data_IF_718714174473
#
_entry.id   IF_718714174473
#
_cell.length_a   1.000
_cell.length_b   1.000
_cell.length_c   1.000
_cell.angle_alpha   90.00
_cell.angle_beta   90.00
_cell.angle_gamma   90.00
#
_symmetry.space_group_name_H-M   'P 1'
#
loop_
_entity.id
_entity.type
_entity.pdbx_description
1 polymer ?
#
# COMPACT_ATOMS: atom_id res chain seq x y z
N UNK A 1 1.60 -19.70 0.82
CA UNK A 1 0.50 -19.56 1.05
C UNK A 1 0.34 -19.98 2.67
N UNK A 2 0.01 -18.62 3.37
CA UNK A 2 0.42 -18.55 4.66
C UNK A 2 -0.51 -19.00 5.63
N UNK A 3 0.21 -19.88 6.79
CA UNK A 3 -0.32 -20.08 8.45
C UNK A 3 -1.30 -18.94 8.55
N UNK A 4 -2.74 -19.86 9.35
CA UNK A 4 -3.68 -18.81 10.08
C UNK A 4 -3.11 -18.41 10.91
N UNK A 5 -1.87 -18.74 12.36
CA UNK A 5 -1.62 -18.28 13.24
C UNK A 5 -0.28 -17.04 12.70
N UNK A 6 -0.30 -17.30 11.62
CA UNK A 6 0.97 -16.36 10.78
C UNK A 6 -0.14 -14.61 10.44
N UNK A 7 -1.53 -15.21 10.23
CA UNK A 7 -2.32 -14.22 9.35
C UNK A 7 -2.59 -13.63 10.53
N UNK A 8 -3.22 -13.92 11.85
CA UNK A 8 -3.55 -13.37 13.19
C UNK A 8 -2.36 -12.75 13.63
N UNK A 9 -1.19 -13.42 13.61
CA UNK A 9 -0.23 -12.09 14.02
C UNK A 9 -0.04 -11.17 13.36
N UNK A 10 0.11 -10.72 11.96
CA UNK A 10 -0.06 -10.13 10.90
C UNK A 10 -0.62 -8.88 11.41
N UNK A 11 -1.88 -9.69 11.31
CA UNK A 11 -3.36 -8.69 11.08
C UNK A 11 -3.34 -7.68 12.43
N UNK A 12 -2.66 -8.12 13.28
CA UNK A 12 -2.72 -7.40 14.85
C UNK A 12 -1.83 -6.03 14.42
N UNK A 13 -1.35 -6.24 13.43
CA UNK A 13 -0.24 -4.99 13.66
C UNK A 13 -1.38 -3.73 12.68
N UNK A 14 -2.69 -4.07 12.55
CA UNK A 14 -3.44 -3.31 12.01
C UNK A 14 -4.46 -1.83 12.85
N UNK A 15 -3.81 -2.09 13.88
CA UNK A 15 -4.47 -1.60 15.18
C UNK A 15 -3.36 -0.73 15.71
N UNK A 16 -2.06 -0.79 15.34
CA UNK A 16 -1.14 0.33 15.44
C UNK A 16 -0.76 0.98 14.01
N UNK A 17 -1.63 0.55 12.94
CA UNK A 17 -0.76 0.72 11.35
C UNK A 17 -1.37 2.31 11.45
N UNK A 18 -0.18 3.58 10.86
CA UNK A 18 -0.64 4.83 10.78
C UNK A 18 -1.78 4.50 9.56
N UNK A 19 -2.67 5.91 9.51
CA UNK A 19 -3.62 5.63 8.93
C UNK A 19 -4.25 7.32 8.85
N UNK A 20 -3.92 7.67 7.43
CA UNK A 20 -4.66 9.57 7.27
C UNK A 20 -6.22 9.16 7.83
N UNK A 21 -6.53 9.16 8.93
CA UNK A 21 -7.70 8.94 9.02
C UNK A 21 -8.74 10.65 8.71
N UNK A 22 -9.86 11.12 8.41
CA UNK A 22 -10.53 11.84 8.90
C UNK A 22 -9.83 12.96 7.34
N UNK A 23 -8.95 12.67 6.52
CA UNK A 23 -9.10 13.49 5.90
C UNK A 23 -9.68 14.24 5.51
N UNK A 24 -9.49 16.27 5.24
CA UNK A 24 -10.84 17.79 5.23
C UNK A 24 -11.02 17.24 3.91
N UNK A 25 -11.97 17.01 3.44
CA UNK A 25 -12.25 17.07 2.17
C UNK A 25 -11.87 18.16 1.43
N UNK A 26 -11.26 19.33 1.72
CA UNK A 26 -10.43 20.25 1.03
C UNK A 26 -8.96 19.50 0.88
N UNK A 27 -8.54 18.48 1.14
CA UNK A 27 -7.36 18.03 0.53
C UNK A 27 -7.74 16.73 -0.82
N UNK A 28 -8.60 16.68 -0.43
CA UNK A 28 -9.12 15.74 -1.57
C UNK A 28 -9.54 16.13 -2.98
N UNK A 29 -9.13 15.67 -4.62
CA UNK A 29 -8.97 16.04 -5.72
C UNK A 29 -9.79 14.98 -6.33
N UNK A 30 -10.66 14.99 -7.37
CA UNK A 30 -11.28 14.21 -7.97
C UNK A 30 -9.89 14.11 -8.84
N UNK A 31 -10.19 12.67 -9.99
CA UNK A 31 -8.93 12.08 -10.86
C UNK A 31 -9.06 13.31 -12.39
N UNK A 32 -10.22 13.68 -12.58
CA UNK A 32 -10.27 14.35 -13.00
C UNK A 32 -9.48 16.22 -13.04
N UNK A 33 -9.48 16.45 -11.59
CA UNK A 33 -8.92 17.86 -11.31
C UNK A 33 -7.43 17.50 -11.61
N UNK A 34 -6.90 16.34 -10.94
CA UNK A 34 -5.61 16.04 -10.82
C UNK A 34 -5.53 15.61 -12.25
N UNK A 35 -5.62 15.18 -13.64
CA UNK A 35 -4.91 14.57 -14.62
C UNK A 35 -5.01 16.48 -14.93
N UNK A 36 -5.41 17.25 -15.05
CA UNK A 36 -5.40 18.80 -15.23
C UNK A 36 -3.99 19.07 -14.67
N UNK A 37 -3.77 19.09 -13.36
CA UNK A 37 -2.98 19.71 -12.67
C UNK A 37 -1.39 18.77 -12.99
N UNK A 38 -1.67 18.29 -13.10
CA UNK A 38 -0.37 17.17 -14.00
C UNK A 38 0.04 17.43 -15.61
N UNK A 39 -0.73 18.64 -16.09
CA UNK A 39 -0.09 18.91 -17.41
C UNK A 39 -0.13 20.11 -17.26
N UNK A 40 -0.17 21.10 -16.03
CA UNK A 40 0.47 22.37 -15.80
C UNK A 40 1.80 22.10 -15.12
N UNK A 41 2.53 23.59 -15.21
CA UNK A 41 3.84 23.67 -14.51
C UNK A 41 3.66 23.76 -13.05
N UNK A 42 4.85 23.42 -12.17
CA UNK A 42 4.36 23.05 -10.90
C UNK A 42 3.82 24.90 -10.29
N UNK A 43 4.27 25.81 -10.68
CA UNK A 43 4.23 26.86 -10.15
C UNK A 43 2.62 27.19 -10.74
N UNK A 44 2.05 26.78 -11.45
CA UNK A 44 0.76 27.01 -12.25
C UNK A 44 -0.09 26.04 -11.14
N UNK A 45 0.29 24.82 -11.19
CA UNK A 45 -0.47 23.66 -10.09
C UNK A 45 -0.86 24.27 -8.90
N UNK A 46 0.32 25.30 -8.01
CA UNK A 46 0.34 25.27 -6.81
C UNK A 46 -0.43 26.57 -6.67
N UNK A 47 -0.35 27.13 -7.30
CA UNK A 47 -1.04 28.63 -7.33
C UNK A 47 -2.62 28.16 -7.48
N UNK A 48 -3.04 27.27 -8.62
CA UNK A 48 -4.35 26.89 -8.74
C UNK A 48 -4.70 26.29 -7.18
N UNK A 49 -4.21 25.43 -6.39
CA UNK A 49 -4.22 24.82 -5.29
C UNK A 49 -4.88 25.72 -4.26
N UNK A 50 -3.77 26.66 -4.03
CA UNK A 50 -4.02 27.64 -3.10
C UNK A 50 -5.19 28.70 -3.59
N UNK A 51 -5.24 29.20 -5.02
CA UNK A 51 -6.80 29.96 -5.25
C UNK A 51 -8.39 28.96 -4.87
N UNK A 52 -8.02 27.76 -4.92
CA UNK A 52 -8.90 27.20 -4.67
C UNK A 52 -9.15 26.63 -3.06
N UNK A 53 -8.20 27.14 -2.62
CA UNK A 53 -8.08 26.79 -0.71
C UNK A 53 -8.41 25.30 -0.65
N UNK A 54 -7.56 24.57 -1.73
CA UNK A 54 -7.12 23.34 -1.30
C UNK A 54 -6.03 23.01 -0.43
N UNK A 55 -6.53 22.35 0.39
CA UNK A 55 -5.43 22.00 1.89
C UNK A 55 -4.27 21.04 1.55
N UNK A 56 -2.96 21.08 1.72
CA UNK A 56 -2.13 20.63 1.94
C UNK A 56 -1.95 19.12 2.86
N UNK A 57 -1.26 18.17 2.56
CA UNK A 57 -0.93 17.12 3.49
C UNK A 57 0.60 16.85 3.64
N UNK A 58 1.21 17.08 4.78
CA UNK A 58 2.53 17.32 5.17
C UNK A 58 3.14 15.69 4.80
N UNK A 59 3.67 15.86 4.31
CA UNK A 59 4.39 13.81 3.78
C UNK A 59 4.39 13.27 5.16
N UNK A 60 4.71 14.21 6.10
CA UNK A 60 5.51 12.86 7.32
C UNK A 60 3.78 12.46 7.67
N UNK A 61 2.62 12.68 7.44
CA UNK A 61 1.61 11.72 7.41
C UNK A 61 1.48 10.55 6.66
N UNK A 62 2.02 10.66 5.40
CA UNK A 62 2.29 9.29 4.87
C UNK A 62 3.57 8.44 5.35
N UNK A 63 3.24 7.95 6.85
CA UNK A 63 4.14 6.99 7.39
C UNK A 63 3.85 5.39 6.81
N UNK A 64 4.75 4.76 7.36
CA UNK A 64 4.44 3.28 7.35
C UNK A 64 5.08 2.65 8.07
N UNK A 65 4.63 1.42 8.58
CA UNK A 65 5.52 0.42 9.82
C UNK A 65 6.09 -0.80 8.77
N UNK A 66 6.96 -1.04 9.14
CA UNK A 66 7.52 -2.38 8.46
C UNK A 66 7.92 -3.46 9.45
N UNK A 67 7.63 -4.70 8.99
CA UNK A 67 7.64 -5.95 9.96
C UNK A 67 8.28 -6.95 9.22
N UNK A 68 8.94 -8.09 9.56
CA UNK A 68 9.26 -9.16 9.03
C UNK A 68 8.54 -10.31 10.18
N UNK A 69 8.13 -11.09 8.78
CA UNK A 69 7.88 -12.47 10.00
C UNK A 69 8.35 -13.46 9.50
N UNK A 70 9.33 -13.94 10.24
CA UNK A 70 10.62 -15.03 10.44
C UNK A 70 9.72 -16.01 11.38
N UNK A 71 9.08 -17.52 10.37
CA UNK A 71 8.62 -18.32 10.88
C UNK A 71 7.43 -18.32 11.69
N UNK A 72 7.38 -18.45 13.40
CA UNK A 72 6.23 -17.34 13.92
C UNK A 72 6.97 -15.93 14.40
N UNK A 73 7.87 -15.77 14.45
CA UNK A 73 8.33 -14.69 14.90
C UNK A 73 7.61 -13.02 13.85
N UNK A 74 6.94 -12.52 14.55
CA UNK A 74 6.77 -10.55 13.62
C UNK A 74 7.52 -9.88 14.19
N UNK A 75 8.59 -9.48 13.52
CA UNK A 75 9.93 -8.59 14.02
C UNK A 75 9.13 -7.30 13.66
N UNK A 76 9.39 -6.20 14.94
CA UNK A 76 8.84 -4.88 13.70
C UNK A 76 10.37 -4.39 13.68
N UNK A 77 10.41 -3.81 12.43
CA UNK A 77 12.05 -3.19 11.69
C UNK A 77 11.80 -1.96 11.81
N UNK A 78 10.57 -1.05 11.81
CA UNK A 78 10.74 0.67 12.49
C UNK A 78 9.20 1.12 11.56
N UNK A 79 9.39 2.75 11.69
CA UNK A 79 8.30 3.26 11.16
C UNK A 79 9.25 4.42 10.16
N UNK A 80 9.10 4.45 8.84
CA UNK A 80 9.10 5.08 7.65
C UNK A 80 8.30 6.05 7.75
N UNK A 81 9.15 7.54 6.96
CA UNK A 81 7.82 8.20 6.61
C UNK A 81 8.24 8.38 4.82
N UNK A 82 7.24 9.00 4.17
CA UNK A 82 7.71 9.40 3.02
C UNK A 82 7.08 8.31 1.78
N UNK A 83 6.70 6.78 2.37
CA UNK A 83 6.25 5.72 2.08
C UNK A 83 7.41 5.22 1.00
N UNK A 84 9.05 4.83 2.38
CA UNK A 84 9.96 4.05 1.71
C UNK A 84 10.49 3.30 2.96
N UNK A 85 10.34 2.36 2.72
CA UNK A 85 11.20 1.74 3.67
C UNK A 85 12.49 1.07 3.13
N UNK A 86 13.90 1.64 3.61
CA UNK A 86 14.69 1.19 3.73
C UNK A 86 15.84 0.35 3.42
N UNK A 87 16.22 -0.52 1.90
CA UNK A 87 16.39 -2.27 2.09
C UNK A 87 17.47 -2.38 2.95
N UNK A 88 18.46 -1.66 3.07
CA UNK A 88 19.36 -2.08 4.13
C UNK A 88 19.04 -2.45 5.43
N UNK A 89 17.67 -1.48 6.15
CA UNK A 89 17.39 -2.04 7.24
C UNK A 89 16.52 -3.86 7.69
N UNK A 90 16.27 -3.74 6.50
CA UNK A 90 15.74 -5.43 6.46
C UNK A 90 16.49 -6.35 6.19
N UNK A 91 17.45 -5.72 4.97
CA UNK A 91 18.52 -6.89 4.79
C UNK A 91 19.75 -7.55 6.15
N UNK A 92 19.21 -6.77 7.03
CA UNK A 92 20.21 -7.19 8.59
C UNK A 92 19.52 -8.09 8.63
N UNK A 93 18.14 -8.60 8.64
CA UNK A 93 17.33 -9.84 9.20
C UNK A 93 16.87 -10.91 8.14
N UNK A 94 17.33 -10.75 7.29
CA UNK A 94 18.04 -11.97 5.83
C UNK A 94 18.70 -13.05 6.82
N UNK A 95 19.83 -12.58 6.98
CA UNK A 95 20.64 -13.59 7.53
C UNK A 95 20.10 -14.38 8.94
N UNK A 96 19.17 -14.51 9.24
CA UNK A 96 18.60 -14.92 10.68
C UNK A 96 17.23 -16.15 10.07
N UNK A 97 16.50 -15.71 9.12
CA UNK A 97 15.70 -16.10 8.41
C UNK A 97 15.62 -16.48 7.13
N UNK A 98 15.30 -18.29 7.08
CA UNK A 98 14.96 -18.92 5.39
C UNK A 98 13.88 -18.23 4.86
N UNK A 99 12.26 -18.54 5.40
CA UNK A 99 11.42 -18.24 4.75
C UNK A 99 11.26 -16.71 5.28
N UNK A 100 10.97 -15.76 4.92
CA UNK A 100 10.96 -13.96 4.82
C UNK A 100 9.52 -13.48 3.93
N UNK A 101 8.51 -13.55 5.05
CA UNK A 101 7.29 -12.68 4.36
C UNK A 101 7.58 -11.16 4.90
N UNK A 102 7.71 -10.03 3.72
CA UNK A 102 7.39 -8.66 4.11
C UNK A 102 6.08 -8.58 4.47
N UNK A 103 6.14 -7.59 5.48
CA UNK A 103 4.56 -6.87 5.68
C UNK A 103 5.10 -5.62 5.82
N UNK A 104 4.24 -4.39 5.07
CA UNK A 104 4.42 -2.95 5.44
C UNK A 104 2.74 -2.43 5.88
N UNK A 105 2.49 -1.07 6.09
CA UNK A 105 1.10 -0.85 6.19
C UNK A 105 1.46 0.42 5.26
N UNK A 106 0.06 0.94 4.10
CA UNK A 106 -0.03 1.80 3.82
C UNK A 106 -0.94 2.88 4.68
N UNK A 107 -0.62 3.90 4.56
CA UNK A 107 -1.19 5.01 5.80
C UNK A 107 -2.37 5.49 4.80
N UNK A 108 -2.93 5.33 3.28
CA UNK A 108 -3.50 5.50 2.40
C UNK A 108 -4.62 4.19 2.41
N UNK A 109 -5.98 4.02 2.30
CA UNK A 109 -6.78 3.24 2.04
C UNK A 109 -6.38 1.86 0.71
N UNK A 110 -5.28 1.49 0.43
CA UNK A 110 -5.00 0.80 -0.95
C UNK A 110 -3.76 -0.09 -0.23
N UNK A 111 -4.49 -1.40 -0.34
CA UNK A 111 -3.87 -2.29 0.75
C UNK A 111 -3.04 -3.55 -0.37
N UNK A 112 -2.59 -3.05 -1.36
CA UNK A 112 -1.82 -3.26 -2.62
C UNK A 112 -0.76 -3.34 -2.53
N UNK A 113 0.56 -4.08 -2.89
CA UNK A 113 1.82 -3.79 -3.18
C UNK A 113 2.01 -3.00 -4.49
N UNK A 114 2.53 -2.16 -4.50
CA UNK A 114 3.44 -1.18 -5.56
C UNK A 114 4.44 -1.73 -6.06
N UNK A 115 4.92 -1.41 -7.38
CA UNK A 115 5.89 -1.93 -8.25
C UNK A 115 7.17 -1.70 -7.45
N UNK A 116 7.32 -0.49 -6.92
CA UNK A 116 8.81 -0.68 -6.22
C UNK A 116 8.98 -1.24 -5.06
N UNK A 117 7.51 -2.01 -4.19
CA UNK A 117 7.94 -2.87 -3.24
C UNK A 117 7.97 -4.41 -3.84
N UNK A 118 7.27 -4.41 -5.44
CA UNK A 118 7.65 -5.91 -5.70
C UNK A 118 9.33 -5.87 -6.03
N UNK A 119 9.56 -4.77 -6.62
CA UNK A 119 11.54 -4.97 -6.78
C UNK A 119 11.98 -4.81 -5.28
N UNK A 120 11.68 -3.66 -4.33
CA UNK A 120 12.51 -4.31 -2.76
C UNK A 120 12.68 -5.43 -2.62
N UNK A 121 11.65 -6.29 -2.78
CA UNK A 121 11.24 -7.63 -2.44
C UNK A 121 11.99 -8.82 -3.04
N UNK A 122 11.93 -8.25 -4.51
CA UNK A 122 12.87 -9.08 -4.86
C UNK A 122 14.16 -9.00 -4.99
N UNK A 123 14.97 -7.77 -4.91
CA UNK A 123 16.19 -7.47 -3.99
C UNK A 123 16.33 -8.02 -3.00
N UNK A 124 15.64 -7.75 -2.39
CA UNK A 124 16.14 -8.30 -0.63
C UNK A 124 15.81 -9.61 -0.51
N UNK A 125 15.29 -10.42 -1.78
CA UNK A 125 15.47 -11.87 -1.49
C UNK A 125 13.87 -12.70 -0.86
N UNK A 126 12.94 -11.56 -0.47
CA UNK A 126 11.42 -11.96 0.40
C UNK A 126 10.80 -13.29 -0.75
N UNK A 127 9.85 -14.23 0.12
CA UNK A 127 8.99 -14.78 -0.69
C UNK A 127 7.87 -14.65 -1.03
N UNK A 128 7.71 -13.52 -0.15
CA UNK A 128 6.07 -13.27 0.10
C UNK A 128 6.52 -11.81 0.07
N UNK A 129 5.33 -10.80 -0.59
CA UNK A 129 5.09 -9.64 0.30
C UNK A 129 3.89 -9.09 0.17
N UNK A 130 3.31 -8.83 1.83
CA UNK A 130 1.84 -8.16 2.19
C UNK A 130 2.35 -6.83 2.59
N UNK A 131 0.65 -6.25 1.89
CA UNK A 131 0.16 -4.65 2.28
C UNK A 131 -1.04 -4.54 3.34
N UNK A 132 -0.53 -4.17 4.38
CA UNK A 132 -1.94 -3.60 5.12
C UNK A 132 -2.47 -2.44 4.82
N UNK A 133 -3.75 -2.05 5.12
CA UNK A 133 -4.02 -1.30 4.98
C UNK A 133 -5.44 -0.53 5.93
N UNK A 134 -5.70 0.42 6.64
CA UNK A 134 -6.77 0.54 7.01
C UNK A 134 -7.52 1.33 5.73
N UNK A 135 -8.66 0.36 5.88
CA UNK A 135 -9.79 1.17 4.72
C UNK A 135 -11.15 1.65 5.03
N UNK A 136 -11.14 2.05 6.75
CA UNK A 136 -11.85 2.60 7.14
C UNK A 136 -11.40 2.83 8.52
N UNK A 137 -12.13 3.68 9.60
CA UNK A 137 -11.85 3.55 11.09
C UNK A 137 -12.03 2.53 11.75
N UNK A 138 -12.84 1.16 11.35
CA UNK A 138 -12.74 -0.19 11.82
C UNK A 138 -12.19 -1.35 11.44
N UNK A 139 -12.07 -0.58 9.66
CA UNK A 139 -12.02 -2.26 8.59
C UNK A 139 -10.40 -1.85 8.48
N UNK A 140 -9.87 -2.88 8.37
CA UNK A 140 -8.43 -3.54 7.94
C UNK A 140 -8.16 -4.19 6.43
N UNK A 141 -7.68 -4.06 5.54
CA UNK A 141 -7.41 -5.36 4.57
C UNK A 141 -5.66 -5.19 4.37
N UNK A 142 -5.65 -6.83 4.46
CA UNK A 142 -4.34 -6.94 3.86
C UNK A 142 -4.35 -7.86 2.61
N UNK A 143 -3.64 -7.68 1.96
CA UNK A 143 -3.31 -8.68 0.47
C UNK A 143 -1.68 -8.95 0.60
N UNK A 144 -1.54 -9.94 0.63
CA UNK A 144 -0.14 -10.76 0.43
C UNK A 144 -0.08 -11.87 -0.81
N UNK A 145 1.07 -11.31 -1.88
CA UNK A 145 1.38 -12.28 -3.16
C UNK A 145 2.54 -12.89 -2.80
N UNK A 146 2.16 -14.14 -3.23
CA UNK A 146 3.86 -15.23 -3.77
C UNK A 146 3.76 -15.29 -4.81
N UNK A 147 4.90 -15.48 -6.05
CA UNK A 147 4.81 -15.73 -6.90
C UNK A 147 5.07 -17.16 -7.23
N UNK A 148 4.19 -17.61 -8.12
CA UNK A 148 3.85 -19.21 -8.41
C UNK A 148 5.69 -19.85 -8.99
N UNK A 149 6.88 -19.09 -9.75
CA UNK A 149 7.58 -18.93 -10.08
C UNK A 149 8.53 -18.02 -9.69
N UNK A 150 8.56 -16.39 -9.87
CA UNK A 150 9.28 -15.72 -9.33
C UNK A 150 9.24 -14.53 -9.52
N UNK A 151 9.90 -13.66 -8.83
CA UNK A 151 9.36 -12.08 -8.89
C UNK A 151 9.06 -11.25 -10.31
N UNK A 152 9.82 -11.70 -11.13
CA UNK A 152 10.21 -11.12 -12.41
C UNK A 152 8.84 -11.46 -13.41
N UNK A 153 8.04 -12.69 -13.03
CA UNK A 153 6.62 -12.76 -13.54
C UNK A 153 5.62 -11.54 -13.18
N UNK A 154 6.04 -11.67 -11.80
CA UNK A 154 5.20 -10.83 -11.01
C UNK A 154 5.37 -9.26 -12.03
N UNK A 155 6.54 -8.48 -11.76
CA UNK A 155 6.67 -7.20 -12.46
C UNK A 155 6.48 -6.82 -13.84
N UNK A 156 6.48 -8.23 -14.66
CA UNK A 156 5.54 -8.19 -16.27
C UNK A 156 4.60 -7.78 -16.18
N UNK A 157 3.82 -8.18 -15.06
CA UNK A 157 1.89 -8.56 -15.13
C UNK A 157 2.07 -7.16 -14.49
N UNK A 158 2.42 -6.91 -13.26
CA UNK A 158 2.46 -5.24 -12.82
C UNK A 158 2.37 -4.08 -13.46
N UNK A 159 3.48 -4.36 -14.07
CA UNK A 159 3.58 -3.08 -15.39
C UNK A 159 2.31 -2.76 -16.15
N UNK A 160 1.64 -4.08 -16.50
CA UNK A 160 0.04 -3.28 -17.11
C UNK A 160 -0.98 -2.77 -16.21
N UNK A 161 -0.83 -2.91 -14.96
CA UNK A 161 -1.68 -3.08 -13.66
C UNK A 161 -1.41 -1.40 -13.82
N UNK A 162 -0.01 -0.76 -13.06
CA UNK A 162 -0.04 0.72 -13.05
C UNK A 162 -0.82 1.23 -13.92
N UNK A 163 -0.80 1.31 -14.85
CA UNK A 163 -1.43 2.58 -15.73
C UNK A 163 -3.47 2.42 -15.56
N UNK A 164 -3.74 1.09 -15.53
CA UNK A 164 -5.20 0.56 -14.94
C UNK A 164 -5.36 1.27 -13.84
N UNK A 165 -4.24 1.66 -12.50
CA UNK A 165 -5.02 2.18 -11.01
C UNK A 165 -4.79 3.45 -11.60
N UNK A 166 -3.91 4.09 -11.83
CA UNK A 166 -4.43 5.97 -12.36
C UNK A 166 -6.08 5.95 -13.43
N UNK A 167 -6.28 4.97 -13.66
CA UNK A 167 -7.82 5.43 -14.15
C UNK A 167 -8.63 5.07 -13.36
N UNK A 168 -8.37 4.07 -12.44
CA UNK A 168 -9.79 3.51 -11.33
C UNK A 168 -9.57 3.87 -9.91
N UNK A 169 -8.93 4.93 -9.74
CA UNK A 169 -8.29 5.91 -8.65
C UNK A 169 -9.04 7.11 -8.66
N UNK A 170 -10.24 7.28 -8.28
CA UNK A 170 -11.32 8.18 -8.35
C UNK A 170 -10.79 9.68 -7.61
N UNK A 171 -9.96 9.22 -6.36
CA UNK A 171 -9.78 10.48 -5.65
C UNK A 171 -8.43 10.66 -5.35
N UNK A 172 -7.96 11.37 -4.88
CA UNK A 172 -6.41 11.92 -4.79
C UNK A 172 -6.70 12.68 -3.72
N UNK A 173 -5.41 12.60 -2.31
CA UNK A 173 -4.72 13.38 -1.77
C UNK A 173 -3.85 14.30 -1.92
N UNK A 174 -3.88 15.75 -1.48
CA UNK A 174 -2.85 16.55 -1.93
C UNK A 174 -1.60 16.35 -0.93
N UNK A 175 -0.44 16.19 -1.19
CA UNK A 175 0.42 15.70 -0.35
C UNK A 175 1.91 16.93 -0.97
N UNK A 176 2.36 17.85 0.34
CA UNK A 176 3.32 18.61 -0.38
C UNK A 176 4.39 18.46 0.98
N UNK A 177 5.72 18.17 0.19
CA UNK A 177 7.24 17.78 0.61
C UNK A 177 7.81 19.21 0.22
N UNK A 178 9.08 18.87 0.81
CA UNK A 178 10.03 20.24 1.35
C UNK A 178 10.01 20.93 -0.44
N UNK A 179 10.09 20.06 -1.64
CA UNK A 179 9.94 20.89 -2.71
C UNK A 179 9.03 20.93 -4.04
N UNK A 180 8.18 19.65 -3.46
CA UNK A 180 7.09 19.32 -4.43
C UNK A 180 5.70 19.25 -4.37
N UNK A 181 4.86 19.17 -4.85
CA UNK A 181 3.56 18.48 -4.50
C UNK A 181 3.09 17.29 -5.19
N UNK A 182 2.73 16.45 -4.49
CA UNK A 182 2.56 14.91 -5.18
C UNK A 182 0.62 14.61 -4.64
N UNK A 183 0.30 14.10 -5.48
CA UNK A 183 -1.25 13.02 -5.65
C UNK A 183 -0.89 12.14 -5.38
N UNK A 184 -1.22 11.65 -4.50
CA UNK A 184 -1.51 10.50 -3.63
C UNK A 184 -2.74 9.60 -3.78
N UNK A 185 -2.99 8.43 -4.20
CA UNK A 185 -4.01 7.63 -4.23
C UNK A 185 -5.13 7.73 -2.88
N UNK A 186 -6.36 7.93 -3.16
CA UNK A 186 -7.53 7.55 -1.87
C UNK A 186 -8.59 6.95 -2.19
N UNK A 187 -8.70 5.94 -2.83
CA UNK A 187 -9.64 5.55 -3.36
C UNK A 187 -11.29 5.59 -2.88
N UNK A 188 -12.08 5.66 -3.37
CA UNK A 188 -13.15 5.10 -2.57
C UNK A 188 -13.42 3.26 -2.32
N UNK A 189 -14.63 3.46 -2.10
CA UNK A 189 -14.50 2.16 -1.39
C UNK A 189 -14.76 1.02 -2.68
N UNK A 190 -15.98 1.49 -3.80
CA UNK A 190 -15.98 1.31 -4.98
C UNK A 190 -15.12 1.18 -6.02
N UNK A 191 -13.98 2.22 -5.80
CA UNK A 191 -12.99 1.79 -6.57
C UNK A 191 -11.86 1.13 -6.03
N UNK A 192 -11.59 1.00 -4.90
CA UNK A 192 -10.58 0.09 -4.11
C UNK A 192 -11.33 -1.17 -4.50
N UNK A 193 -12.34 -1.70 -3.97
CA UNK A 193 -12.89 -3.07 -5.00
C UNK A 193 -12.72 -3.49 -6.10
N UNK A 194 -12.84 -2.56 -7.38
CA UNK A 194 -12.81 -2.56 -8.37
C UNK A 194 -11.14 -2.59 -8.73
N UNK A 195 -10.45 -1.75 -8.36
CA UNK A 195 -9.01 -1.76 -8.00
C UNK A 195 -8.25 -3.32 -7.89
N UNK A 196 -8.54 -3.63 -6.63
CA UNK A 196 -8.50 -5.32 -6.30
C UNK A 196 -8.75 -6.17 -6.87
N UNK A 197 -10.09 -6.54 -7.49
CA UNK A 197 -10.38 -7.04 -8.61
C UNK A 197 -9.79 -7.89 -9.97
N UNK A 198 -8.72 -5.75 -10.46
CA UNK A 198 -8.39 -5.67 -11.82
C UNK A 198 -6.69 -6.54 -10.96
N UNK A 199 -6.62 -6.14 -9.92
CA UNK A 199 -5.19 -6.90 -9.50
C UNK A 199 -5.22 -7.69 -9.31
N UNK A 200 -6.03 -9.04 -8.66
CA UNK A 200 -5.96 -10.29 -8.76
C UNK A 200 -6.12 -10.85 -9.94
N UNK A 201 -7.17 -10.06 -10.78
CA UNK A 201 -7.20 -10.70 -12.16
C UNK A 201 -5.50 -10.35 -13.12
N UNK A 202 -4.96 -9.65 -13.02
CA UNK A 202 -3.79 -9.42 -13.61
C UNK A 202 -2.70 -10.33 -13.30
N UNK A 203 -3.14 -10.84 -11.74
CA UNK A 203 -1.83 -11.93 -11.00
C UNK A 203 -2.43 -12.75 -11.60
N UNK A 204 -3.35 -13.47 -11.91
CA UNK A 204 -4.23 -14.59 -11.89
C UNK A 204 -3.43 -15.47 -12.72
N UNK A 205 -2.30 -16.79 -11.75
CA UNK A 205 -1.91 -17.93 -12.81
C UNK A 205 0.19 -17.09 -12.11
N UNK A 206 -0.04 -16.17 -11.84
CA UNK A 206 1.61 -15.50 -11.62
C UNK A 206 2.14 -15.73 -10.09
N UNK A 207 1.00 -15.19 -9.67
CA UNK A 207 0.97 -15.54 -7.83
C UNK A 207 -0.14 -15.97 -7.35
N UNK A 208 0.19 -16.89 -6.21
CA UNK A 208 -1.02 -17.01 -4.93
C UNK A 208 -1.06 -15.99 -4.39
N UNK A 209 -2.46 -15.28 -3.89
CA UNK A 209 -3.05 -14.52 -3.20
C UNK A 209 -3.79 -14.64 -1.79
N UNK A 210 -3.66 -14.12 -1.15
CA UNK A 210 -4.35 -14.37 -0.01
C UNK A 210 -4.74 -12.58 0.24
N UNK A 211 -6.03 -12.86 -0.09
CA UNK A 211 -6.86 -11.22 0.82
C UNK A 211 -7.23 -11.40 2.15
N UNK A 212 -6.77 -10.61 3.35
CA UNK A 212 -7.45 -10.93 4.77
C UNK A 212 -8.39 -9.32 5.20
N UNK A 213 -9.53 -9.36 5.35
CA UNK A 213 -10.29 -8.75 6.28
C UNK A 213 -10.62 -9.02 7.15
N UNK A 214 -10.28 -7.66 8.01
CA UNK A 214 -10.40 -7.56 9.22
C UNK A 214 -11.46 -6.32 9.71
N UNK A 215 -12.39 -6.75 10.72
CA UNK A 215 -13.21 -5.88 11.81
C UNK A 215 -12.67 -5.55 13.24
N UNK A 216 -12.01 -4.92 13.12
CA UNK A 216 -11.29 -4.32 14.15
C UNK A 216 -12.34 -4.44 15.74
N UNK A 217 -13.58 -4.54 15.50
CA UNK A 217 -14.36 -4.01 16.32
C UNK A 217 -14.28 -5.08 16.95
N UNK A 218 -14.40 -6.57 16.56
CA UNK A 218 -14.29 -8.08 16.45
C UNK A 218 -13.62 -8.50 16.42
N UNK A 219 -12.34 -8.33 16.50
CA UNK A 219 -11.24 -8.81 16.25
C UNK A 219 -11.09 -10.28 15.56
N UNK A 220 -12.53 -10.13 14.77
CA UNK A 220 -12.86 -11.19 13.50
C UNK A 220 -12.33 -10.85 12.01
N UNK A 221 -11.49 -11.99 11.39
CA UNK A 221 -11.19 -11.87 9.96
C UNK A 221 -11.88 -13.47 9.09
N UNK A 222 -11.98 -12.21 8.12
CA UNK A 222 -12.04 -13.38 6.48
C UNK A 222 -10.53 -13.44 5.67
N UNK A 223 -10.29 -14.63 5.39
CA UNK A 223 -9.41 -15.07 4.86
C UNK A 223 -9.82 -15.60 3.80
N UNK A 224 -9.06 -15.28 2.59
CA UNK A 224 -10.02 -15.42 1.24
C UNK A 224 -8.62 -15.88 0.34
N UNK A 225 -8.21 -17.15 -0.17
CA UNK A 225 -7.05 -17.54 -0.97
C UNK A 225 -7.31 -17.54 -2.53
N UNK A 226 -6.58 -16.80 -3.81
CA UNK A 226 -6.72 -16.83 -4.90
C UNK A 226 -5.82 -17.60 -5.89
#
# INVERSE_FOLDING_TARGET
>A
MLPEDAIALMMSTAYSAPYIDEVDNRCILSSTEVMKLIEMYEGEAREYIMLNGIKLISSNRLSEDAYILCSNMLIYIGRFDGGYVPSDEILKYRKSCLDIVSLHTHPIPLPLPTLEDVVSTQQVGYNTECVLSKIGKYNAKMICIEPTKDWNSILNSMEFFTEAVYRLVDRYIVVEDEFSIRFVPYPSENSLQTIESEFIKVLKGDAYIDVVILDMRLSEYLHITW
#
